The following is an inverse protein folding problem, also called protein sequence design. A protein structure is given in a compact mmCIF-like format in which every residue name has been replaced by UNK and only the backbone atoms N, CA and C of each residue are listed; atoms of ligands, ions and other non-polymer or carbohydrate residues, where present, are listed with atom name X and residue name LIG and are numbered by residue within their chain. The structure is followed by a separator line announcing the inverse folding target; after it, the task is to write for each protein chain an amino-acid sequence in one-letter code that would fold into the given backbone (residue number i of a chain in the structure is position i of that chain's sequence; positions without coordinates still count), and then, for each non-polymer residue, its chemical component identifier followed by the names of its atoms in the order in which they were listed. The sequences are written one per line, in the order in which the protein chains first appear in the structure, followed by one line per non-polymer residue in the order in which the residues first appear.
data_IF_098719274302
#
_entry.id   IF_098719274302
#
_cell.length_a   1.000
_cell.length_b   1.000
_cell.length_c   1.000
_cell.angle_alpha   90.00
_cell.angle_beta   90.00
_cell.angle_gamma   90.00
#
_symmetry.space_group_name_H-M   'P 1'
#
loop_
_entity.id
_entity.type
_entity.pdbx_description
1 polymer ?
#
# COMPACT_ATOMS: atom_id res chain seq x y z
N UNK A 1 2.01 16.84 -8.52
CA UNK A 1 2.60 15.78 -9.65
C UNK A 1 2.33 14.52 -8.57
N UNK A 2 1.58 13.92 -8.61
CA UNK A 2 1.59 12.53 -7.11
C UNK A 2 3.09 11.36 -7.80
N UNK A 3 4.04 11.68 -6.83
CA UNK A 3 4.47 10.74 -7.20
C UNK A 3 4.61 9.06 -6.55
N UNK A 4 4.02 8.56 -7.17
CA UNK A 4 3.38 7.12 -6.31
C UNK A 4 4.95 6.19 -6.23
N UNK A 5 5.76 7.01 -7.41
CA UNK A 5 7.07 5.80 -7.20
C UNK A 5 8.19 6.27 -5.95
N UNK A 6 7.53 6.94 -4.89
CA UNK A 6 8.64 7.15 -3.97
C UNK A 6 8.03 6.78 -2.87
N UNK A 7 6.52 6.17 -2.84
CA UNK A 7 5.90 5.78 -1.97
C UNK A 7 5.90 4.05 -2.30
N UNK A 8 5.64 3.92 -3.70
CA UNK A 8 6.16 2.41 -3.76
C UNK A 8 7.29 1.60 -4.17
N UNK A 9 7.84 0.81 -3.18
CA UNK A 9 9.27 0.19 -2.79
C UNK A 9 9.00 -1.27 -3.80
N UNK A 10 9.35 -1.48 -5.27
CA UNK A 10 9.47 -2.54 -5.90
C UNK A 10 10.96 -3.36 -5.84
N UNK A 11 10.68 -4.07 -4.65
CA UNK A 11 12.33 -4.94 -4.29
C UNK A 11 11.98 -6.25 -4.76
N UNK A 12 12.82 -6.54 -6.37
CA UNK A 12 12.76 -8.68 -6.45
C UNK A 12 13.14 -9.58 -5.25
N UNK A 13 13.65 -9.01 -4.52
CA UNK A 13 13.85 -9.88 -3.00
C UNK A 13 13.16 -9.58 -2.21
N UNK A 14 12.32 -8.65 -2.06
CA UNK A 14 10.98 -8.80 -1.42
C UNK A 14 9.76 -9.11 -1.82
N UNK A 15 8.92 -10.48 -1.11
CA UNK A 15 7.58 -10.86 -0.97
C UNK A 15 7.67 -11.04 -3.31
N UNK A 16 8.45 -11.91 -3.57
CA UNK A 16 8.68 -11.98 -4.85
C UNK A 16 8.39 -11.34 -5.76
N UNK A 17 9.23 -9.83 -5.60
CA UNK A 17 8.69 -9.18 -6.77
C UNK A 17 8.04 -8.09 -6.56
N UNK A 18 6.80 -8.27 -5.83
CA UNK A 18 5.49 -7.75 -5.62
C UNK A 18 5.90 -6.09 -4.81
N UNK A 19 5.52 -5.36 -5.32
CA UNK A 19 5.11 -4.15 -5.10
C UNK A 19 4.84 -4.06 -3.47
N UNK A 20 6.02 -3.39 -2.46
CA UNK A 20 5.49 -2.81 -1.30
C UNK A 20 5.42 -1.47 -0.88
N UNK A 21 4.57 -0.86 0.16
CA UNK A 21 4.89 0.36 0.49
C UNK A 21 5.64 0.73 1.14
N UNK A 22 6.72 1.48 0.96
CA UNK A 22 7.40 2.30 1.41
C UNK A 22 8.75 1.25 2.33
N UNK A 23 8.90 0.03 1.56
CA UNK A 23 9.71 -0.91 1.92
C UNK A 23 8.91 -1.87 3.30
N UNK A 24 8.09 -1.41 3.48
CA UNK A 24 7.33 -2.42 4.41
C UNK A 24 7.02 -3.69 4.01
N UNK A 25 6.40 -4.44 4.98
CA UNK A 25 5.52 -6.01 4.46
C UNK A 25 4.35 -6.09 3.72
N UNK A 26 4.02 -4.71 4.06
CA UNK A 26 2.69 -4.79 3.30
C UNK A 26 2.51 -4.27 1.56
N UNK A 27 1.60 -5.05 1.22
CA UNK A 27 1.29 -4.88 -0.64
C UNK A 27 0.42 -4.15 -0.60
N UNK A 28 1.18 -3.52 -1.74
CA UNK A 28 -0.35 -2.33 -2.75
C UNK A 28 -1.58 -3.47 -3.10
N UNK A 29 -1.44 -4.76 -3.14
CA UNK A 29 -2.72 -5.70 -3.61
C UNK A 29 -3.24 -6.06 -2.50
N UNK A 30 -2.78 -5.95 -1.06
CA UNK A 30 -3.54 -6.14 0.30
C UNK A 30 -4.22 -4.81 0.44
N UNK A 31 -3.93 -3.17 -0.21
CA UNK A 31 -4.75 -2.36 -0.08
C UNK A 31 -5.63 -2.33 -1.13
N UNK A 32 -5.43 -2.93 -2.38
CA UNK A 32 -6.72 -2.58 -3.36
C UNK A 32 -7.52 -3.47 -3.13
N UNK A 33 -7.39 -4.88 -2.46
CA UNK A 33 -8.21 -5.49 -1.82
C UNK A 33 -9.06 -5.45 -0.84
N UNK A 34 -8.51 -4.58 0.16
CA UNK A 34 -9.27 -4.05 1.31
C UNK A 34 -10.15 -2.92 0.33
N UNK A 35 -9.72 -2.01 -0.86
CA UNK A 35 -10.38 -1.05 -0.90
C UNK A 35 -11.77 -1.87 -2.32
N UNK A 36 -11.29 -2.83 -2.40
CA UNK A 36 -11.82 -3.45 -2.93
C UNK A 36 -13.56 -4.04 -2.70
N UNK A 37 -12.84 -4.83 -1.40
CA UNK A 37 -13.84 -5.16 -0.27
C UNK A 37 -14.98 -3.92 0.03
N UNK A 38 -14.69 -2.93 -0.72
CA UNK A 38 -15.14 -2.20 0.03
C UNK A 38 -14.95 -1.44 1.21
N UNK A 39 -14.04 -1.09 1.60
CA UNK A 39 -13.50 -0.41 3.18
C UNK A 39 -13.21 1.17 2.47
N UNK A 40 -13.69 1.52 3.34
CA UNK A 40 -12.96 3.48 3.06
C UNK A 40 -11.63 3.72 3.53
N UNK A 41 -11.05 4.66 3.03
CA UNK A 41 -9.56 4.48 3.58
C UNK A 41 -9.25 4.70 4.93
N UNK A 42 -9.96 5.45 5.60
CA UNK A 42 -9.76 5.26 6.83
C UNK A 42 -9.70 4.32 7.55
N UNK A 43 -10.73 2.76 7.29
CA UNK A 43 -10.62 1.71 8.20
C UNK A 43 -9.53 0.73 7.15
N UNK A 44 -9.14 1.11 6.09
CA UNK A 44 -7.99 0.70 6.09
C UNK A 44 -6.75 1.21 6.56
N UNK A 45 -6.61 2.51 6.67
CA UNK A 45 -5.89 3.07 7.95
C UNK A 45 -5.87 2.22 9.41
N UNK A 46 -6.88 2.06 9.43
CA UNK A 46 -7.24 1.48 11.40
C UNK A 46 -6.67 0.12 10.93
N UNK A 47 -7.07 -0.56 9.70
CA UNK A 47 -6.16 -2.05 9.91
C UNK A 47 -5.25 -1.83 9.62
N UNK A 48 -4.30 -1.20 8.75
CA UNK A 48 -2.74 -0.89 8.78
C UNK A 48 -2.49 0.29 9.04
N UNK A 49 -1.83 0.48 10.82
CA UNK A 49 -1.81 1.58 11.31
C UNK A 49 -0.45 2.31 10.94
N UNK A 50 0.47 1.44 10.24
CA UNK A 50 1.63 1.72 9.53
C UNK A 50 1.31 2.35 7.53
N UNK A 51 0.00 2.56 7.18
CA UNK A 51 -0.27 2.86 6.16
C UNK A 51 0.08 4.86 6.42
N UNK A 52 -0.13 5.39 5.15
CA UNK A 52 -0.56 6.55 5.49
C UNK A 52 -1.98 7.04 4.37
N UNK A 53 -2.89 7.59 4.77
CA UNK A 53 -3.62 7.97 3.84
C UNK A 53 -3.75 8.27 2.04
N UNK A 54 -2.29 8.98 2.26
CA UNK A 54 -1.45 9.58 0.72
C UNK A 54 -1.45 7.82 0.29
N UNK A 55 -0.73 6.61 0.86
CA UNK A 55 -0.41 5.57 0.24
C UNK A 55 -1.27 4.42 -0.19
N UNK A 56 -2.84 5.38 0.55
CA UNK A 56 -4.26 4.50 -0.50
C UNK A 56 -4.47 5.50 -1.65
N UNK A 57 -4.06 6.82 -1.80
CA UNK A 57 -4.31 7.56 -2.78
C UNK A 57 -3.49 7.82 -3.77
N UNK A 58 -2.47 6.84 -3.73
CA UNK A 58 -1.28 6.71 -4.35
C UNK A 58 -1.49 5.67 -5.84
#
# INVERSE_FOLDING_TARGET
MSDLMERITINPAQCGGHPCIRGMRIRVIDILDLLASGLSKEQVLEELPDLEPEDVQA
#
